data_IF_985578280581
#
_entry.id   IF_985578280581
#
_cell.length_a   1.000
_cell.length_b   1.000
_cell.length_c   1.000
_cell.angle_alpha   90.00
_cell.angle_beta   90.00
_cell.angle_gamma   90.00
#
_symmetry.space_group_name_H-M   'P 1'
#
loop_
_entity.id
_entity.type
_entity.pdbx_description
1 polymer ?
#
# COMPACT_ATOMS: atom_id res chain seq x y z
N UNK A 1 10.39 -5.13 -21.69
CA UNK A 1 9.03 -5.42 -20.77
C UNK A 1 8.64 -4.07 -20.04
N UNK A 2 7.58 -4.08 -20.15
CA UNK A 2 6.70 -2.94 -20.06
C UNK A 2 6.79 -3.07 -18.32
N UNK A 3 6.90 -1.83 -17.58
CA UNK A 3 6.76 -1.69 -16.18
C UNK A 3 5.76 -1.57 -15.54
N UNK A 4 4.50 -1.81 -16.07
CA UNK A 4 3.41 -1.88 -15.28
C UNK A 4 3.04 -2.60 -14.39
N UNK A 5 3.46 -1.59 -13.19
CA UNK A 5 3.27 -2.10 -11.50
C UNK A 5 2.13 -2.11 -11.25
N UNK A 6 1.35 -3.21 -10.74
CA UNK A 6 -0.14 -2.66 -10.30
C UNK A 6 0.12 -2.51 -8.71
N UNK A 7 -0.29 -1.95 -7.80
CA UNK A 7 -0.27 -1.60 -6.67
C UNK A 7 -1.46 -1.98 -5.98
N UNK A 8 -1.40 -2.19 -4.50
CA UNK A 8 -2.15 -2.68 -3.75
C UNK A 8 -2.37 -2.20 -2.53
N UNK A 9 -3.47 -1.68 -2.13
CA UNK A 9 -3.90 -0.55 -1.19
C UNK A 9 -3.48 -1.06 0.21
N UNK A 10 -2.88 -0.48 1.20
CA UNK A 10 -2.66 -0.95 2.36
C UNK A 10 -3.31 0.14 3.59
N UNK A 11 -4.16 -0.71 4.71
CA UNK A 11 -4.26 0.14 5.89
C UNK A 11 -3.37 -1.11 6.79
N UNK A 12 -3.37 0.15 7.82
CA UNK A 12 -3.21 -0.20 9.26
C UNK A 12 -4.07 -0.85 10.08
N UNK A 13 -4.09 -1.37 11.04
CA UNK A 13 -5.12 -1.79 12.09
C UNK A 13 -6.24 -0.71 12.21
N UNK A 14 -5.73 0.75 12.30
CA UNK A 14 -6.77 1.45 13.08
C UNK A 14 -7.57 1.77 11.91
N UNK A 15 -7.33 1.57 10.58
CA UNK A 15 -8.08 1.83 9.27
C UNK A 15 -6.91 2.96 8.54
N UNK A 16 -5.90 3.14 8.82
CA UNK A 16 -5.51 4.30 8.19
C UNK A 16 -4.85 3.87 7.16
N UNK A 17 -4.65 4.78 6.15
CA UNK A 17 -3.86 4.56 5.05
C UNK A 17 -2.43 4.38 4.56
N UNK A 18 -1.62 3.12 4.86
CA UNK A 18 0.07 2.91 4.47
C UNK A 18 0.18 3.65 2.83
N UNK A 19 1.75 4.00 2.63
CA UNK A 19 2.04 3.08 1.34
C UNK A 19 1.49 2.18 0.29
N UNK A 20 0.57 2.12 -0.85
CA UNK A 20 0.68 0.86 -1.08
C UNK A 20 1.85 0.30 -1.80
N UNK A 21 1.61 -1.21 -1.66
CA UNK A 21 2.48 -1.99 -1.85
C UNK A 21 2.50 -3.17 -3.10
N UNK A 22 3.68 -3.74 -3.91
CA UNK A 22 3.82 -4.83 -4.74
C UNK A 22 3.01 -5.77 -4.35
N UNK A 23 1.80 -6.69 -5.19
CA UNK A 23 1.37 -7.37 -5.66
C UNK A 23 2.09 -8.97 -4.65
N UNK A 24 3.42 -8.88 -4.94
CA UNK A 24 4.33 -9.82 -4.40
C UNK A 24 4.26 -9.48 -2.69
N UNK A 25 4.42 -8.58 -1.97
CA UNK A 25 4.72 -8.35 -0.63
C UNK A 25 3.78 -8.38 -0.05
N UNK A 26 2.29 -8.15 -0.78
CA UNK A 26 0.69 -8.02 -0.60
C UNK A 26 -0.05 -9.51 0.13
N UNK A 27 0.82 -10.46 -1.23
CA UNK A 27 0.65 -11.80 -1.33
C UNK A 27 1.50 -12.55 0.24
N UNK A 28 3.07 -12.20 0.44
CA UNK A 28 3.47 -12.90 1.60
C UNK A 28 3.20 -11.98 3.14
N UNK A 29 2.56 -11.22 3.03
CA UNK A 29 1.57 -10.76 3.98
C UNK A 29 0.30 -11.59 4.01
N UNK A 30 -0.48 -11.69 3.25
CA UNK A 30 -1.65 -12.76 3.73
C UNK A 30 -1.17 -14.28 4.16
N UNK A 31 -0.24 -14.58 3.43
CA UNK A 31 -0.18 -15.97 3.70
C UNK A 31 0.62 -15.81 4.87
N UNK A 32 1.41 -15.05 5.58
CA UNK A 32 1.77 -15.00 6.58
C UNK A 32 0.97 -15.05 7.72
N UNK A 33 -0.39 -14.67 7.40
CA UNK A 33 -1.66 -14.30 8.44
C UNK A 33 -1.07 -12.81 8.91
N UNK A 34 -0.32 -12.26 8.62
CA UNK A 34 -0.10 -10.83 9.13
C UNK A 34 -1.01 -9.58 8.47
N UNK A 35 -1.76 -9.63 8.00
CA UNK A 35 -3.07 -9.33 7.00
C UNK A 35 -3.96 -9.83 7.00
N UNK A 36 -5.00 -9.37 6.44
CA UNK A 36 -6.31 -9.96 5.62
C UNK A 36 -6.52 -8.86 4.77
N UNK A 37 -7.65 -9.50 3.95
CA UNK A 37 -8.47 -8.67 2.91
C UNK A 37 -9.53 -7.50 2.98
N UNK A 38 -9.07 -6.72 3.12
CA UNK A 38 -10.19 -5.50 3.43
C UNK A 38 -11.40 -5.38 2.79
N UNK A 39 -11.32 -5.59 1.11
CA UNK A 39 -11.38 -4.87 -0.05
C UNK A 39 -11.37 -5.66 -1.21
N UNK A 40 -12.50 -5.84 -2.14
CA UNK A 40 -11.67 -6.52 -3.43
C UNK A 40 -11.58 -5.52 -4.26
N UNK A 41 -12.27 -4.64 -4.77
CA UNK A 41 -12.24 -3.74 -5.86
C UNK A 41 -12.07 -2.02 -4.99
N UNK A 42 -11.56 -1.17 -4.68
CA UNK A 42 -10.24 -1.68 -5.35
C UNK A 42 -9.25 -2.60 -3.99
N UNK A 43 -8.18 -3.46 -5.02
CA UNK A 43 -8.08 -4.56 -3.57
C UNK A 43 -6.74 -4.08 -2.48
N UNK A 44 -7.59 -4.25 -1.68
CA UNK A 44 -7.12 -3.59 -0.41
C UNK A 44 -6.89 -4.23 0.82
N UNK A 45 -5.89 -4.18 1.33
CA UNK A 45 -5.34 -5.56 2.57
C UNK A 45 -5.26 -4.55 3.90
N UNK A 46 -5.55 -5.10 5.03
CA UNK A 46 -5.49 -4.77 6.17
C UNK A 46 -4.44 -5.32 6.90
N UNK A 47 -2.89 -4.82 7.79
CA UNK A 47 -2.74 -5.42 8.40
C UNK A 47 -2.61 -5.70 10.27
N UNK A 48 -2.63 -6.90 10.45
CA UNK A 48 -3.20 -7.05 11.74
C UNK A 48 -2.40 -5.72 13.09
N UNK A 49 -1.77 -4.85 12.54
CA UNK A 49 -1.15 -4.06 13.47
C UNK A 49 -0.76 -2.43 13.45
N UNK A 50 -1.15 -1.86 14.54
CA UNK A 50 -0.77 -0.47 13.82
C UNK A 50 0.73 -0.52 13.75
N UNK A 51 0.54 1.15 12.69
CA UNK A 51 1.84 1.31 12.32
C UNK A 51 2.02 2.69 12.52
N UNK A 52 2.97 3.41 13.42
CA UNK A 52 3.44 4.50 13.41
C UNK A 52 3.66 5.63 12.46
N UNK A 53 3.11 6.32 11.93
CA UNK A 53 3.00 7.26 10.67
C UNK A 53 4.55 8.00 10.89
N UNK A 54 5.34 7.16 9.95
CA UNK A 54 6.74 7.72 9.21
C UNK A 54 6.36 8.24 7.76
N UNK A 55 5.77 8.87 7.24
CA UNK A 55 6.07 9.46 5.91
C UNK A 55 7.25 10.16 5.56
N UNK A 56 8.02 9.47 4.63
CA UNK A 56 9.10 10.07 3.87
C UNK A 56 8.45 11.43 3.15
N UNK A 57 9.12 12.80 3.06
CA UNK A 57 8.81 13.56 2.21
C UNK A 57 8.97 13.41 0.84
N UNK A 58 8.02 13.74 0.26
CA UNK A 58 7.86 13.63 -1.54
C UNK A 58 8.00 15.01 -1.93
N UNK A 59 9.17 14.75 -2.19
CA UNK A 59 9.44 16.41 -3.44
C UNK A 59 8.43 15.93 -4.80
N UNK A 60 8.16 16.98 -4.90
CA UNK A 60 6.67 16.71 -5.94
C UNK A 60 7.41 17.95 -6.82
N UNK A 61 7.90 17.60 -7.87
CA UNK A 61 8.72 18.21 -8.78
C UNK A 61 7.61 18.66 -10.07
N UNK A 62 6.77 19.54 -10.03
CA UNK A 62 6.32 20.44 -11.26
C UNK A 62 7.06 21.20 -12.11
N UNK A 63 6.72 20.69 -13.20
CA UNK A 63 7.11 21.69 -14.17
C UNK A 63 6.43 23.10 -14.54
N UNK A 64 6.24 24.26 -14.39
CA UNK A 64 5.45 25.20 -14.49
C UNK A 64 5.15 25.03 -15.98
N UNK A 65 5.94 24.21 -17.01
CA UNK A 65 5.03 24.14 -18.98
C UNK A 65 3.92 23.78 -19.35
N UNK A 66 3.03 24.34 -19.65
CA UNK A 66 1.93 23.91 -20.34
C UNK A 66 2.22 24.07 -22.20
#
# INVERSE_FOLDING_TARGET
MSNSTNYVFVLDASKKPLLPCKPGMARSLLKAGKAKVFRRYPFTIILNKLVAEKHQGLLLKIDPGS
#
